data_IF_772204028609
#
_entry.id   IF_772204028609
#
_cell.length_a   1.000
_cell.length_b   1.000
_cell.length_c   1.000
_cell.angle_alpha   90.00
_cell.angle_beta   90.00
_cell.angle_gamma   90.00
#
_symmetry.space_group_name_H-M   'P 1'
#
loop_
_entity.id
_entity.type
_entity.pdbx_description
1 polymer ?
#
# COMPACT_ATOMS: atom_id res chain seq x y z
N UNK A 1 -20.46 14.43 23.85
CA UNK A 1 -18.91 13.87 24.01
C UNK A 1 -18.28 15.18 23.13
N UNK A 2 -17.26 15.49 23.50
CA UNK A 2 -15.90 16.63 23.08
C UNK A 2 -15.30 15.35 21.55
N UNK A 3 -15.19 15.89 20.38
CA UNK A 3 -14.22 15.23 19.68
C UNK A 3 -13.28 16.12 19.59
N UNK A 4 -12.31 14.65 20.01
CA UNK A 4 -10.85 14.90 20.07
C UNK A 4 -10.33 15.61 18.22
N UNK A 5 -9.37 16.67 18.58
CA UNK A 5 -8.83 17.50 17.34
C UNK A 5 -7.71 16.49 16.82
N UNK A 6 -7.23 16.50 15.33
CA UNK A 6 -6.18 15.95 14.72
C UNK A 6 -5.11 17.08 15.18
N UNK A 7 -3.92 16.39 15.44
CA UNK A 7 -2.22 17.41 16.12
C UNK A 7 -2.19 17.76 14.37
N UNK A 8 -1.32 18.93 14.75
CA UNK A 8 -0.82 18.96 12.90
C UNK A 8 0.23 18.44 12.15
N UNK A 9 0.90 17.76 13.55
CA UNK A 9 1.77 16.43 12.56
C UNK A 9 0.99 15.49 11.96
N UNK A 10 -0.20 15.22 12.64
CA UNK A 10 -1.20 13.96 12.40
C UNK A 10 -1.79 14.42 11.29
N UNK A 11 -2.10 15.90 11.10
CA UNK A 11 -3.04 16.21 9.86
C UNK A 11 -1.85 16.39 8.53
N UNK A 12 -0.49 16.95 8.80
CA UNK A 12 0.60 16.90 7.89
C UNK A 12 0.68 15.69 7.59
N UNK A 13 0.95 14.68 8.12
CA UNK A 13 0.96 13.07 7.44
C UNK A 13 -0.25 12.62 6.68
N UNK A 14 -1.77 13.02 7.49
CA UNK A 14 -2.59 12.04 6.72
C UNK A 14 -2.69 12.87 5.34
N UNK A 15 -2.66 14.37 5.02
CA UNK A 15 -2.25 14.55 3.89
C UNK A 15 -1.23 14.24 2.75
N UNK A 16 -0.31 13.48 3.07
CA UNK A 16 0.73 13.21 1.89
C UNK A 16 0.04 11.42 1.46
N UNK A 17 -0.76 11.28 1.97
CA UNK A 17 -1.47 9.48 1.83
C UNK A 17 -2.31 10.03 0.45
N UNK A 18 -2.29 8.81 -0.55
CA UNK A 18 -3.03 8.85 -1.57
C UNK A 18 -4.53 8.67 -1.14
N UNK A 19 -4.78 7.76 0.12
CA UNK A 19 -5.92 7.78 0.14
C UNK A 19 -6.71 8.84 0.46
N UNK A 20 -6.48 10.33 0.83
CA UNK A 20 -7.30 10.99 1.75
C UNK A 20 -6.79 12.15 1.03
N UNK A 21 -8.10 12.76 0.26
CA UNK A 21 -8.02 13.92 -0.75
C UNK A 21 -8.25 15.44 0.37
N UNK A 22 -8.68 14.99 1.65
CA UNK A 22 -8.74 16.64 3.00
C UNK A 22 -8.61 15.71 3.65
N UNK A 23 -7.72 16.63 4.80
CA UNK A 23 -7.62 16.85 6.18
C UNK A 23 -8.03 18.21 7.03
N UNK A 24 -9.11 17.81 7.62
CA UNK A 24 -9.83 18.92 8.71
C UNK A 24 -9.08 19.15 10.18
N UNK A 25 -9.51 19.78 10.91
CA UNK A 25 -8.99 19.43 12.21
C UNK A 25 -9.80 18.58 12.92
N UNK A 26 -11.32 18.05 12.40
CA UNK A 26 -12.00 16.89 13.04
C UNK A 26 -12.61 15.47 12.41
N UNK A 27 -12.13 15.87 10.58
CA UNK A 27 -12.39 15.16 9.61
C UNK A 27 -11.40 15.19 8.66
N UNK A 28 -11.46 14.12 8.40
CA UNK A 28 -10.90 13.55 6.91
C UNK A 28 -11.73 13.19 5.99
N UNK A 29 -11.29 13.41 5.09
CA UNK A 29 -12.03 13.78 3.27
C UNK A 29 -11.30 12.14 2.76
N UNK A 30 -11.16 11.29 2.60
CA UNK A 30 -11.01 10.12 1.49
C UNK A 30 -11.16 10.22 -0.22
N UNK A 31 -10.26 9.85 -0.30
CA UNK A 31 -10.32 9.92 -1.95
C UNK A 31 -11.39 9.13 -2.52
N UNK A 32 -12.32 9.54 -3.80
CA UNK A 32 -13.19 8.22 -4.23
C UNK A 32 -12.84 6.87 -5.03
N UNK A 33 -11.48 7.11 -5.44
CA UNK A 33 -10.28 6.33 -5.69
C UNK A 33 -10.34 4.66 -4.41
N UNK A 34 -10.08 5.67 -3.32
CA UNK A 34 -9.67 4.73 -2.43
C UNK A 34 -11.00 3.95 -1.68
N UNK A 35 -12.05 5.14 -1.46
CA UNK A 35 -13.48 4.49 -1.05
C UNK A 35 -13.56 3.28 -2.23
N UNK A 36 -13.70 3.44 -3.45
CA UNK A 36 -14.33 2.32 -4.55
C UNK A 36 -12.92 1.19 -4.40
N UNK A 37 -11.91 1.36 -4.38
CA UNK A 37 -10.66 0.19 -3.94
C UNK A 37 -11.29 -0.74 -2.34
N UNK A 38 -11.06 0.07 -1.48
CA UNK A 38 -11.85 -0.57 -0.50
C UNK A 38 -13.20 -1.06 -0.01
N UNK A 39 -13.91 -1.12 -0.91
CA UNK A 39 -15.16 -1.34 -0.78
C UNK A 39 -15.14 -2.70 -2.06
N UNK A 40 -14.74 -2.61 -2.96
CA UNK A 40 -14.39 -3.86 -3.78
C UNK A 40 -13.76 -4.96 -3.22
N UNK A 41 -12.61 -4.55 -2.15
CA UNK A 41 -11.45 -6.02 -1.52
C UNK A 41 -12.59 -6.18 -0.26
N UNK A 42 -13.25 -4.89 0.33
CA UNK A 42 -14.11 -5.35 1.67
C UNK A 42 -15.74 -6.68 1.42
N UNK A 43 -15.55 -6.52 -0.15
CA UNK A 43 -17.12 -7.65 -0.62
C UNK A 43 -16.31 -8.71 -0.73
N UNK A 44 -14.66 -8.57 -1.34
CA UNK A 44 -14.16 -10.16 -1.26
C UNK A 44 -14.21 -11.11 0.02
N UNK A 45 -14.52 -10.26 1.12
CA UNK A 45 -14.35 -10.66 2.38
C UNK A 45 -12.99 -10.40 3.46
N UNK A 46 -12.09 -9.12 2.90
CA UNK A 46 -10.49 -8.97 3.33
C UNK A 46 -11.16 -7.74 4.85
N UNK A 47 -10.26 -7.76 5.78
CA UNK A 47 -10.49 -7.10 7.15
C UNK A 47 -10.11 -5.49 6.82
N UNK A 48 -11.38 -4.84 7.02
CA UNK A 48 -11.41 -3.60 7.25
C UNK A 48 -10.37 -2.72 7.54
N UNK A 49 -9.23 -3.28 8.85
CA UNK A 49 -8.55 -2.67 8.96
C UNK A 49 -7.26 -3.08 8.85
N UNK A 50 -7.18 -3.90 7.95
CA UNK A 50 -6.05 -4.47 7.51
C UNK A 50 -5.60 -3.42 5.71
N UNK A 51 -6.91 -3.58 5.31
CA UNK A 51 -6.99 -2.52 4.40
C UNK A 51 -6.41 -0.50 4.89
N UNK A 52 -6.94 -0.46 5.81
CA UNK A 52 -6.83 1.00 5.61
C UNK A 52 -5.00 0.95 6.36
N UNK A 53 -5.03 -0.04 6.92
CA UNK A 53 -3.13 0.12 7.25
C UNK A 53 -1.96 -0.29 6.00
N UNK A 54 -3.04 -0.71 4.94
CA UNK A 54 -2.36 -0.72 3.53
C UNK A 54 -2.38 0.33 2.82
N UNK A 55 -3.29 1.15 3.06
CA UNK A 55 -3.40 2.81 2.85
C UNK A 55 -2.63 3.51 3.76
N UNK A 56 -1.68 3.24 4.62
CA UNK A 56 -1.18 3.85 5.62
C UNK A 56 -2.31 4.54 6.51
N UNK A 57 -3.46 4.31 6.84
CA UNK A 57 -4.32 4.81 7.93
C UNK A 57 -4.61 3.74 8.73
N UNK A 58 -3.74 3.96 9.85
CA UNK A 58 -3.36 2.96 11.46
C UNK A 58 -4.36 3.48 12.09
N UNK A 59 -5.23 2.26 12.47
CA UNK A 59 -6.06 2.67 13.93
C UNK A 59 -5.66 3.33 14.78
N UNK A 60 -4.73 3.43 15.28
CA UNK A 60 -3.91 4.31 16.34
C UNK A 60 -4.05 6.10 16.16
N UNK A 61 -3.72 6.15 14.56
CA UNK A 61 -4.11 7.51 14.40
C UNK A 61 -5.78 8.24 13.83
N UNK A 62 -6.03 6.81 13.12
CA UNK A 62 -7.55 7.55 12.82
C UNK A 62 -8.78 6.83 13.98
N UNK A 63 -7.99 5.43 14.26
CA UNK A 63 -8.62 5.06 15.48
C UNK A 63 -10.17 4.18 15.01
N UNK A 64 -10.07 2.80 15.76
CA UNK A 64 -10.83 1.86 15.53
C UNK A 64 -12.29 1.99 15.40
N UNK A 65 -13.11 2.63 15.86
CA UNK A 65 -14.45 3.59 15.47
C UNK A 65 -14.49 4.47 14.64
N UNK A 66 -13.83 4.71 13.89
CA UNK A 66 -13.72 5.60 12.88
C UNK A 66 -13.68 5.06 11.67
N UNK A 67 -12.94 3.67 11.77
CA UNK A 67 -13.21 3.02 10.74
C UNK A 67 -14.18 2.30 10.46
N UNK A 68 -14.47 1.62 11.34
CA UNK A 68 -16.09 0.75 12.19
C UNK A 68 -17.24 1.63 10.48
N UNK A 69 -17.34 3.15 11.23
CA UNK A 69 -18.32 4.16 11.10
C UNK A 69 -18.14 4.19 9.67
N UNK A 70 -17.25 4.81 8.71
CA UNK A 70 -16.94 4.63 7.42
C UNK A 70 -17.37 3.81 6.73
N UNK A 71 -17.04 2.73 7.10
CA UNK A 71 -16.77 1.18 6.14
C UNK A 71 -18.32 1.14 6.28
N UNK A 72 -19.07 1.33 7.31
CA UNK A 72 -20.84 1.06 7.58
C UNK A 72 -21.62 2.14 6.48
N UNK A 73 -21.19 3.72 6.56
CA UNK A 73 -21.61 4.61 5.97
C UNK A 73 -21.18 4.45 4.10
N UNK A 74 -20.77 4.21 3.70
CA UNK A 74 -19.89 3.62 2.56
C UNK A 74 -20.56 2.48 2.13
N UNK A 75 -20.62 1.75 3.07
CA UNK A 75 -21.61 0.35 2.54
C UNK A 75 -22.97 0.40 2.26
N UNK A 76 -23.52 1.75 2.89
CA UNK A 76 -25.19 2.27 2.76
C UNK A 76 -25.27 3.10 0.93
N UNK A 77 -23.89 3.37 0.86
CA UNK A 77 -24.06 4.05 -0.34
C UNK A 77 -23.35 3.10 -1.56
N UNK A 78 -23.87 3.86 -2.73
CA UNK A 78 -23.90 3.10 -4.28
C UNK A 78 -22.71 3.33 -4.67
N UNK A 79 -21.63 2.03 -5.05
CA UNK A 79 -20.49 2.57 -5.48
C UNK A 79 -20.84 3.69 -6.76
N UNK A 80 -19.93 5.02 -6.51
CA UNK A 80 -20.33 5.83 -7.58
C UNK A 80 -19.27 4.99 -8.65
N UNK A 81 -19.20 4.27 -9.71
CA UNK A 81 -18.20 4.27 -10.84
C UNK A 81 -18.00 5.67 -11.18
N UNK A 82 -16.86 5.72 -11.39
CA UNK A 82 -16.26 6.65 -11.74
C UNK A 82 -16.27 6.06 -13.28
N UNK A 83 -16.75 7.11 -14.15
CA UNK A 83 -16.14 6.48 -15.22
C UNK A 83 -14.52 6.79 -15.80
N UNK A 84 -13.91 5.82 -15.89
CA UNK A 84 -12.64 5.92 -15.77
C UNK A 84 -12.64 5.96 -17.45
N UNK A 85 -12.69 7.63 -17.76
CA UNK A 85 -12.16 8.20 -18.77
C UNK A 85 -10.49 8.07 -18.73
N UNK A 86 -10.06 6.52 -19.17
CA UNK A 86 -8.86 5.56 -19.59
C UNK A 86 -8.60 6.62 -20.31
N UNK A 87 -7.73 7.18 -20.04
CA UNK A 87 -6.97 8.39 -20.60
C UNK A 87 -5.07 7.73 -20.84
N UNK A 88 -5.61 6.53 -21.75
CA UNK A 88 -4.78 5.38 -21.73
C UNK A 88 -4.91 4.48 -22.96
N UNK A 89 -5.41 5.72 -24.13
CA UNK A 89 -5.16 4.75 -25.45
C UNK A 89 -5.22 5.47 -26.57
N UNK A 90 -3.95 5.41 -27.07
CA UNK A 90 -3.51 6.09 -28.44
C UNK A 90 -4.49 5.87 -29.57
N UNK A 91 -5.51 6.76 -29.80
CA UNK A 91 -6.16 6.61 -30.79
C UNK A 91 -5.91 8.25 -32.24
N UNK A 92 -4.84 7.79 -33.58
CA UNK A 92 -5.04 8.00 -34.76
C UNK A 92 -6.69 8.08 -34.50
N UNK A 93 -7.31 9.28 -34.63
CA UNK A 93 -8.52 9.32 -35.89
C UNK A 93 -9.09 11.03 -35.38
N UNK A 94 -8.53 11.12 -36.73
CA UNK A 94 -9.14 12.74 -37.00
C UNK A 94 -10.29 13.35 -36.36
N UNK A 95 -10.41 14.31 -35.33
CA UNK A 95 -11.92 14.91 -34.91
C UNK A 95 -11.57 16.45 -34.78
N UNK A 96 -11.67 17.25 -35.33
CA UNK A 96 -11.18 18.91 -35.82
C UNK A 96 -11.78 19.34 -34.64
N UNK A 97 -10.91 19.83 -33.48
CA UNK A 97 -11.25 20.44 -32.33
C UNK A 97 -11.01 22.04 -32.76
N UNK A 98 -11.46 23.08 -33.01
CA UNK A 98 -11.16 24.62 -33.10
C UNK A 98 -10.22 24.68 -31.65
N UNK A 99 -9.08 25.57 -31.98
CA UNK A 99 -8.49 26.04 -30.88
C UNK A 99 -8.66 26.67 -30.00
N UNK A 100 -9.38 26.55 -28.59
CA UNK A 100 -9.90 27.51 -27.87
C UNK A 100 -8.25 28.02 -26.89
N UNK A 101 -8.24 29.26 -27.42
CA UNK A 101 -6.69 30.18 -27.01
C UNK A 101 -6.96 30.40 -25.60
N UNK A 102 -6.61 29.99 -24.88
CA UNK A 102 -5.98 29.81 -23.37
C UNK A 102 -5.22 29.06 -22.95
N UNK A 103 -4.00 29.90 -22.86
CA UNK A 103 -2.74 29.59 -22.43
C UNK A 103 -2.11 28.20 -23.02
N UNK A 104 -0.79 27.83 -24.25
CA UNK A 104 -0.45 27.70 -24.31
C UNK A 104 1.00 27.56 -23.43
N UNK A 105 1.06 28.64 -22.71
CA UNK A 105 2.30 29.07 -21.67
C UNK A 105 1.81 28.11 -20.34
N UNK A 106 0.38 27.42 -19.94
CA UNK A 106 0.33 26.71 -18.53
C UNK A 106 0.38 25.71 -19.25
N UNK A 107 -0.32 25.59 -20.88
CA UNK A 107 0.32 23.48 -21.15
C UNK A 107 1.62 23.48 -21.42
N UNK A 108 2.71 24.64 -21.38
CA UNK A 108 3.92 24.09 -21.24
C UNK A 108 4.61 24.52 -20.23
N UNK A 109 4.15 24.88 -19.02
CA UNK A 109 4.84 25.01 -17.66
C UNK A 109 4.05 23.38 -16.77
N UNK A 110 3.02 23.02 -17.34
CA UNK A 110 2.79 22.12 -16.46
C UNK A 110 3.71 20.98 -17.54
N UNK A 111 3.91 20.54 -18.68
CA UNK A 111 5.07 20.01 -19.06
C UNK A 111 6.37 19.58 -18.33
N UNK A 112 6.40 20.96 -17.99
CA UNK A 112 8.02 21.47 -17.55
C UNK A 112 7.77 20.89 -16.20
N UNK A 113 6.94 21.30 -15.20
CA UNK A 113 6.99 20.35 -13.95
C UNK A 113 7.06 19.06 -14.00
N UNK A 114 5.94 18.48 -14.82
CA UNK A 114 5.50 17.49 -14.48
C UNK A 114 7.14 16.40 -14.89
N UNK A 115 7.96 17.12 -16.13
CA UNK A 115 9.23 16.28 -16.45
C UNK A 115 10.38 16.46 -15.45
N UNK A 116 10.10 18.23 -14.60
CA UNK A 116 11.23 18.09 -13.42
C UNK A 116 10.43 17.24 -12.43
N UNK A 117 9.44 17.30 -12.16
CA UNK A 117 8.98 16.20 -11.03
C UNK A 117 9.70 14.99 -11.63
N UNK A 118 9.46 13.70 -12.37
CA UNK A 118 10.01 13.03 -12.93
C UNK A 118 11.50 12.84 -12.93
N UNK A 119 12.26 14.03 -13.13
CA UNK A 119 13.49 13.62 -12.69
C UNK A 119 14.13 14.04 -10.87
N UNK A 120 13.29 14.55 -10.36
CA UNK A 120 13.64 14.60 -8.91
C UNK A 120 13.22 13.36 -8.51
N UNK A 121 12.52 12.61 -9.27
CA UNK A 121 11.70 11.36 -8.32
C UNK A 121 12.62 9.59 -8.93
N UNK A 122 13.69 9.76 -9.95
CA UNK A 122 14.23 9.33 -9.79
C UNK A 122 15.77 9.65 -9.31
N UNK A 123 16.14 10.73 -8.95
CA UNK A 123 17.24 11.39 -8.79
C UNK A 123 17.30 10.52 -6.52
N UNK A 124 15.86 10.52 -6.22
CA UNK A 124 15.33 10.41 -4.80
C UNK A 124 15.66 8.68 -5.14
N UNK A 125 15.03 8.30 -5.89
CA UNK A 125 14.94 6.63 -6.02
C UNK A 125 16.16 5.95 -5.89
N UNK A 126 17.40 6.94 -6.80
CA UNK A 126 18.54 6.52 -7.05
C UNK A 126 19.08 6.85 -5.59
N UNK A 127 19.22 7.63 -4.63
CA UNK A 127 19.61 7.97 -3.61
C UNK A 127 19.01 7.33 -2.30
N UNK A 128 17.87 6.47 -2.24
CA UNK A 128 17.31 6.06 -1.32
C UNK A 128 18.01 4.54 -1.48
N UNK A 129 18.08 3.82 -2.86
CA UNK A 129 19.12 2.85 -2.99
C UNK A 129 20.63 2.91 -2.27
N UNK A 130 20.83 4.13 -2.81
CA UNK A 130 22.50 3.94 -2.77
C UNK A 130 22.36 4.11 -0.82
N UNK A 131 21.05 4.75 -0.34
CA UNK A 131 21.78 4.77 1.27
C UNK A 131 21.52 3.23 2.12
N UNK A 132 20.31 2.75 1.35
CA UNK A 132 20.00 1.66 1.85
C UNK A 132 21.12 0.38 1.80
N UNK A 133 21.95 0.72 0.77
CA UNK A 133 23.18 -0.24 0.39
C UNK A 133 24.51 0.25 1.50
N UNK A 134 24.07 1.60 1.75
CA UNK A 134 25.24 1.90 2.43
C UNK A 134 24.87 1.70 4.11
N UNK A 135 23.20 1.67 4.42
CA UNK A 135 23.14 1.10 5.90
C UNK A 135 23.47 -0.39 5.90
N UNK A 136 23.16 -1.28 4.79
CA UNK A 136 24.10 -2.87 4.35
C UNK A 136 25.18 -2.96 4.70
N UNK A 137 25.98 -2.11 4.48
CA UNK A 137 27.24 -2.07 4.53
C UNK A 137 27.82 -1.97 5.80
N UNK A 138 27.34 -0.97 6.65
CA UNK A 138 27.97 -0.30 7.93
C UNK A 138 26.73 -1.29 8.34
N UNK A 139 25.32 -1.77 8.54
CA UNK A 139 25.14 -2.78 9.52
C UNK A 139 25.44 -4.31 8.98
N UNK A 140 26.24 -4.63 8.42
CA UNK A 140 26.82 -5.72 7.90
C UNK A 140 28.50 -6.20 8.92
N UNK A 141 28.75 -4.88 9.12
CA UNK A 141 30.05 -5.00 10.08
C UNK A 141 29.96 -5.05 12.17
N UNK A 142 28.81 -5.01 12.31
CA UNK A 142 28.42 -5.62 13.32
C UNK A 142 28.18 -7.33 13.69
N UNK A 143 28.93 -7.93 12.83
CA UNK A 143 28.54 -9.42 13.37
C UNK A 143 29.58 -10.30 12.97
N UNK A 144 31.21 -9.90 13.81
CA UNK A 144 31.96 -11.19 13.63
C UNK A 144 32.72 -10.18 14.93
N UNK A 145 32.21 -10.32 16.33
CA UNK A 145 33.22 -10.49 17.61
C UNK A 145 32.62 -11.25 18.51
N UNK A 146 32.52 -12.32 18.33
CA UNK A 146 32.97 -13.39 19.66
C UNK A 146 33.26 -15.04 18.91
N UNK A 147 34.25 -14.87 18.58
CA UNK A 147 35.86 -15.71 18.71
C UNK A 147 36.05 -15.99 20.19
N UNK A 148 35.58 -17.28 21.20
CA UNK A 148 35.79 -17.57 22.19
C UNK A 148 36.33 -18.96 21.31
N UNK A 149 37.66 -19.55 21.74
CA UNK A 149 37.85 -20.92 21.61
C UNK A 149 38.04 -21.76 22.48
N UNK A 150 37.52 -23.17 21.66
CA UNK A 150 37.73 -23.85 22.71
C UNK A 150 39.03 -24.72 23.11
N UNK A 151 39.18 -25.02 24.22
CA UNK A 151 39.09 -26.45 24.19
C UNK A 151 38.37 -27.52 25.55
N UNK A 152 37.79 -28.53 25.04
CA UNK A 152 37.25 -29.60 25.70
C UNK A 152 38.20 -30.31 27.06
N UNK A 153 37.98 -31.05 27.69
CA UNK A 153 36.34 -32.40 28.02
C UNK A 153 36.34 -32.39 29.47
N UNK A 154 34.81 -32.69 29.85
CA UNK A 154 34.59 -33.52 30.86
C UNK A 154 32.88 -33.79 31.05
N UNK A 155 32.63 -34.85 31.90
CA UNK A 155 31.74 -35.30 32.13
C UNK A 155 30.04 -34.96 31.73
N UNK A 156 29.21 -36.55 31.70
CA UNK A 156 28.53 -36.62 32.61
C UNK A 156 27.13 -36.61 32.36
N UNK A 157 26.32 -37.75 32.30
CA UNK A 157 24.98 -37.70 32.22
C UNK A 157 24.01 -37.97 30.96
N UNK A 158 23.52 -39.43 30.76
CA UNK A 158 22.56 -39.99 30.95
C UNK A 158 21.11 -39.59 30.50
N UNK A 159 20.58 -39.98 29.19
CA UNK A 159 19.00 -39.60 29.61
C UNK A 159 18.00 -39.58 28.01
N UNK A 160 17.70 -40.96 27.63
CA UNK A 160 16.70 -41.11 26.97
C UNK A 160 15.92 -40.76 25.74
N UNK A 161 16.03 -41.72 24.81
CA UNK A 161 15.38 -42.32 23.38
C UNK A 161 14.18 -41.72 23.42
N UNK A 162 13.79 -40.84 22.35
CA UNK A 162 12.81 -41.28 22.15
C UNK A 162 12.34 -41.08 20.15
N UNK A 163 12.31 -41.90 19.32
CA UNK A 163 12.60 -41.95 17.70
C UNK A 163 10.92 -41.69 17.08
N UNK A 164 10.81 -41.13 16.23
CA UNK A 164 10.41 -41.03 14.87
C UNK A 164 8.95 -41.39 15.16
N UNK A 165 8.24 -40.45 14.09
CA UNK A 165 7.57 -40.65 12.91
C UNK A 165 6.59 -39.86 12.73
N UNK A 166 6.61 -38.78 11.26
CA UNK A 166 6.92 -39.54 9.83
C UNK A 166 5.08 -39.69 9.25
N UNK A 167 4.47 -39.08 8.27
CA UNK A 167 3.10 -39.27 7.56
C UNK A 167 2.14 -38.23 7.45
N UNK A 168 1.35 -37.65 6.35
CA UNK A 168 1.88 -37.64 4.91
C UNK A 168 0.55 -37.03 4.09
N UNK A 169 0.38 -36.87 3.17
CA UNK A 169 -0.97 -36.41 2.20
C UNK A 169 -1.87 -35.67 2.89
N UNK A 170 -2.31 -34.43 1.60
CA UNK A 170 -1.84 -34.34 0.03
C UNK A 170 -3.33 -34.63 -0.32
N UNK A 171 -4.00 -33.27 -0.98
CA UNK A 171 -5.35 -32.87 -1.88
C UNK A 171 -5.23 -32.35 -2.88
N UNK A 172 -4.63 -32.47 -4.13
CA UNK A 172 -5.00 -31.23 -4.47
C UNK A 172 -6.44 -31.42 -5.49
N UNK A 173 -7.23 -30.40 -5.65
CA UNK A 173 -8.50 -30.76 -6.72
C UNK A 173 -8.59 -30.50 -7.86
N UNK A 174 -8.81 -31.45 -8.81
CA UNK A 174 -8.81 -30.97 -10.15
C UNK A 174 -9.74 -30.19 -10.62
N UNK A 175 -9.62 -29.20 -11.57
CA UNK A 175 -10.53 -28.53 -12.43
C UNK A 175 -11.25 -30.04 -13.98
N UNK A 176 -12.61 -29.75 -13.75
CA UNK A 176 -13.34 -30.17 -14.57
C UNK A 176 -13.96 -29.20 -15.31
N UNK A 177 -13.59 -28.82 -17.35
CA UNK A 177 -13.96 -28.77 -17.88
C UNK A 177 -14.99 -29.41 -18.76
N UNK A 178 -16.80 -29.16 -18.47
CA UNK A 178 -17.33 -29.82 -19.70
C UNK A 178 -17.97 -28.12 -20.22
N UNK A 179 -17.65 -28.85 -21.92
CA UNK A 179 -18.19 -28.04 -22.91
C UNK A 179 -19.36 -28.69 -23.44
N UNK A 180 -20.89 -28.68 -23.00
CA UNK A 180 -21.69 -29.11 -24.12
C UNK A 180 -22.04 -28.01 -25.45
N UNK A 181 -21.80 -28.76 -26.31
CA UNK A 181 -22.01 -27.98 -27.86
C UNK A 181 -23.78 -28.95 -27.78
N UNK A 182 -24.64 -27.64 -28.38
CA UNK A 182 -25.85 -28.30 -28.94
C UNK A 182 -26.47 -26.96 -29.27
#
# INVERSE_FOLDING_TARGET
>A
MARVPFSREERAYLITLPAVADVSEYRIQYSTRFRNEFLRRYRNGESAVRLFREAGLDPKIIGRKRIERCTNRWMALPIEELDDDGQDDDQDSGVSLAPLEGDESNIALTRSLTLMQSRRITELEIRIVSLERKLARLTGDEQDDDSEAGPSPASGGSGTSVSVAATRAGRIRQFSHSMGRR
#
